data_IF_047881961229
#
_entry.id   IF_047881961229
#
_cell.length_a   1.000
_cell.length_b   1.000
_cell.length_c   1.000
_cell.angle_alpha   90.00
_cell.angle_beta   90.00
_cell.angle_gamma   90.00
#
_symmetry.space_group_name_H-M   'P 1'
#
loop_
_entity.id
_entity.type
_entity.pdbx_description
1 polymer ?
#
# COMPACT_ATOMS: atom_id res chain seq x y z
N UNK A 1 -8.89 0.47 -96.89
CA UNK A 1 -8.35 -0.60 -96.71
C UNK A 1 -7.42 -0.15 -95.31
N UNK A 2 -8.42 -0.62 -94.00
CA UNK A 2 -7.49 -0.74 -92.69
C UNK A 2 -7.23 -1.63 -92.07
N UNK A 3 -6.16 -1.90 -91.49
CA UNK A 3 -5.95 -3.26 -91.14
C UNK A 3 -6.22 -3.20 -89.47
N UNK A 4 -6.98 -4.50 -89.17
CA UNK A 4 -7.61 -4.48 -88.07
C UNK A 4 -6.62 -5.49 -86.99
N UNK A 5 -6.28 -4.40 -85.94
CA UNK A 5 -5.41 -5.22 -85.06
C UNK A 5 -6.66 -6.15 -84.43
N UNK A 6 -6.03 -7.31 -84.04
CA UNK A 6 -6.54 -8.44 -82.99
C UNK A 6 -5.26 -8.25 -81.50
N UNK A 7 -6.04 -7.83 -80.95
CA UNK A 7 -5.52 -8.27 -78.98
C UNK A 7 -6.05 -9.06 -79.07
N UNK A 8 -4.54 -9.40 -78.05
CA UNK A 8 -4.42 -10.83 -77.55
C UNK A 8 -5.03 -11.14 -76.30
N UNK A 9 -5.75 -12.00 -75.80
CA UNK A 9 -6.13 -12.59 -74.40
C UNK A 9 -5.59 -12.91 -73.46
N UNK A 10 -4.14 -12.86 -73.44
CA UNK A 10 -3.45 -13.07 -72.50
C UNK A 10 -3.13 -12.42 -71.35
N UNK A 11 -3.51 -10.98 -71.05
CA UNK A 11 -3.57 -10.21 -69.85
C UNK A 11 -4.39 -10.71 -68.43
N UNK A 12 -5.70 -10.99 -69.15
CA UNK A 12 -6.56 -11.61 -67.95
C UNK A 12 -6.12 -12.90 -66.72
N UNK A 13 -5.75 -13.25 -67.19
CA UNK A 13 -5.01 -15.05 -66.78
C UNK A 13 -4.19 -14.49 -65.65
N UNK A 14 -3.20 -13.48 -66.14
CA UNK A 14 -2.24 -13.50 -65.15
C UNK A 14 -2.59 -12.50 -63.75
N UNK A 15 -3.44 -12.09 -64.31
CA UNK A 15 -4.39 -10.76 -63.35
C UNK A 15 -4.95 -11.65 -62.18
N UNK A 16 -5.35 -12.33 -62.52
CA UNK A 16 -6.41 -13.16 -61.59
C UNK A 16 -5.84 -14.13 -60.66
N UNK A 17 -4.51 -14.54 -61.31
CA UNK A 17 -3.58 -15.71 -60.61
C UNK A 17 -2.86 -14.77 -59.52
N UNK A 18 -2.19 -13.67 -59.70
CA UNK A 18 -1.90 -12.28 -58.65
C UNK A 18 -2.98 -12.52 -57.32
N UNK A 19 -4.28 -11.94 -58.14
CA UNK A 19 -5.57 -11.53 -56.95
C UNK A 19 -5.47 -12.90 -56.00
N UNK A 20 -5.46 -13.81 -56.68
CA UNK A 20 -5.81 -15.38 -55.73
C UNK A 20 -4.87 -15.50 -54.99
N UNK A 21 -3.51 -15.18 -55.23
CA UNK A 21 -2.20 -15.23 -54.30
C UNK A 21 -2.20 -14.09 -53.18
N UNK A 22 -2.52 -12.90 -53.86
CA UNK A 22 -2.48 -12.18 -52.55
C UNK A 22 -3.94 -12.19 -51.85
N UNK A 23 -4.90 -12.75 -52.27
CA UNK A 23 -6.74 -12.91 -51.22
C UNK A 23 -5.96 -14.58 -50.23
N UNK A 24 -5.01 -15.19 -50.72
CA UNK A 24 -4.56 -16.45 -50.11
C UNK A 24 -3.23 -16.21 -48.74
N UNK A 25 -2.43 -15.15 -49.29
CA UNK A 25 -1.42 -14.42 -48.02
C UNK A 25 -2.06 -13.79 -47.27
N UNK A 26 -3.21 -12.63 -48.09
CA UNK A 26 -3.98 -12.37 -46.30
C UNK A 26 -5.11 -13.08 -45.92
N UNK A 27 -5.50 -14.19 -46.19
CA UNK A 27 -6.42 -15.26 -45.19
C UNK A 27 -5.19 -15.97 -44.51
N UNK A 28 -4.06 -16.02 -44.79
CA UNK A 28 -2.88 -16.76 -43.94
C UNK A 28 -2.60 -16.07 -43.18
N UNK A 29 -2.39 -14.46 -43.06
CA UNK A 29 -1.95 -13.47 -41.84
C UNK A 29 -3.42 -13.49 -40.94
N UNK A 30 -4.29 -13.43 -40.95
CA UNK A 30 -5.40 -13.66 -40.19
C UNK A 30 -5.52 -14.72 -39.07
N UNK A 31 -5.37 -15.98 -39.29
CA UNK A 31 -4.81 -16.65 -38.55
C UNK A 31 -4.13 -17.37 -37.43
N UNK A 32 -3.10 -15.72 -37.17
CA UNK A 32 -1.79 -16.29 -35.96
C UNK A 32 -2.37 -15.17 -34.83
N UNK A 33 -3.36 -14.80 -34.76
CA UNK A 33 -3.97 -13.64 -33.61
C UNK A 33 -5.14 -14.53 -33.36
N UNK A 34 -4.80 -16.28 -32.67
CA UNK A 34 -5.70 -16.61 -31.77
C UNK A 34 -5.24 -16.00 -30.53
N UNK A 35 -5.97 -15.37 -29.29
CA UNK A 35 -5.11 -15.40 -27.73
C UNK A 35 -5.60 -16.88 -27.64
N UNK A 36 -4.31 -17.16 -27.13
CA UNK A 36 -4.22 -18.33 -25.89
C UNK A 36 -5.12 -17.86 -25.04
N UNK A 37 -5.97 -18.55 -24.67
CA UNK A 37 -6.43 -18.96 -23.30
C UNK A 37 -5.75 -19.21 -22.55
N UNK A 38 -5.20 -18.32 -22.13
CA UNK A 38 -3.70 -19.41 -20.80
C UNK A 38 -4.55 -19.04 -19.70
N UNK A 39 -5.40 -20.96 -19.89
CA UNK A 39 -5.75 -21.02 -18.24
C UNK A 39 -4.77 -21.06 -17.41
N UNK A 40 -5.02 -19.97 -16.15
CA UNK A 40 -4.37 -19.83 -14.93
C UNK A 40 -4.39 -20.86 -14.62
N UNK A 41 -3.68 -21.86 -13.58
CA UNK A 41 -3.65 -23.28 -12.85
C UNK A 41 -3.71 -22.15 -11.81
N UNK A 42 -4.63 -23.03 -10.74
CA UNK A 42 -5.13 -22.81 -9.33
C UNK A 42 -4.19 -24.17 -8.59
N UNK A 43 -3.42 -23.71 -7.83
CA UNK A 43 -3.20 -24.91 -6.77
C UNK A 43 -3.30 -24.87 -5.24
N UNK A 44 -4.34 -25.23 -4.95
CA UNK A 44 -4.42 -25.36 -3.36
C UNK A 44 -4.20 -26.39 -2.47
N UNK A 45 -4.41 -26.40 -0.90
CA UNK A 45 -4.88 -27.36 -0.07
C UNK A 45 -4.89 -26.46 1.20
N UNK A 46 -5.68 -27.45 2.31
CA UNK A 46 -5.97 -27.03 3.51
C UNK A 46 -6.44 -28.37 4.11
N UNK A 47 -6.55 -28.27 5.48
CA UNK A 47 -7.24 -29.71 6.25
C UNK A 47 -8.85 -29.80 6.00
N UNK A 48 -9.60 -29.04 5.08
CA UNK A 48 -10.77 -29.05 5.09
C UNK A 48 -11.23 -27.99 3.66
N UNK A 49 -12.11 -28.67 3.13
CA UNK A 49 -12.97 -27.77 1.86
C UNK A 49 -14.11 -27.89 2.12
N UNK A 50 -15.31 -26.91 1.88
CA UNK A 50 -16.29 -26.42 1.87
C UNK A 50 -16.97 -25.93 0.42
N UNK A 51 -17.47 -26.33 -0.74
CA UNK A 51 -17.78 -25.36 -1.65
C UNK A 51 -18.82 -26.07 -2.76
N UNK A 52 -19.62 -25.43 -2.80
CA UNK A 52 -20.28 -25.02 -4.45
C UNK A 52 -19.78 -25.39 -5.72
N UNK A 53 -19.87 -26.22 -6.68
CA UNK A 53 -19.11 -26.34 -7.73
C UNK A 53 -20.08 -26.79 -9.03
N UNK A 54 -20.36 -25.64 -9.44
CA UNK A 54 -21.77 -25.47 -10.52
C UNK A 54 -21.82 -24.01 -11.63
N UNK A 55 -22.58 -24.05 -12.54
CA UNK A 55 -23.16 -23.01 -13.56
C UNK A 55 -23.29 -22.18 -12.69
N UNK A 56 -23.41 -21.65 -11.29
CA UNK A 56 -24.18 -20.21 -10.65
C UNK A 56 -23.49 -19.68 -10.10
N UNK A 57 -22.15 -20.28 -9.21
CA UNK A 57 -21.58 -19.38 -8.22
C UNK A 57 -20.21 -20.81 -8.07
N UNK A 58 -19.40 -20.73 -8.49
CA UNK A 58 -18.28 -20.99 -8.23
C UNK A 58 -17.72 -20.17 -7.07
N UNK A 59 -18.14 -21.35 -6.04
CA UNK A 59 -17.22 -20.72 -4.13
C UNK A 59 -16.78 -21.85 -3.84
N UNK A 60 -15.62 -21.95 -3.61
CA UNK A 60 -15.02 -22.85 -1.99
C UNK A 60 -14.58 -22.05 -1.39
N UNK A 61 -14.11 -22.61 0.29
CA UNK A 61 -14.08 -22.71 1.27
C UNK A 61 -12.99 -23.84 1.67
N UNK A 62 -12.05 -23.10 1.92
CA UNK A 62 -10.42 -23.38 2.03
C UNK A 62 -10.35 -23.89 3.88
N UNK A 63 -10.01 -24.42 4.85
CA UNK A 63 -10.29 -24.12 6.14
C UNK A 63 -9.04 -24.86 6.99
N UNK A 64 -8.17 -24.06 7.75
CA UNK A 64 -7.09 -25.31 8.66
C UNK A 64 -5.86 -25.12 7.70
N UNK A 65 -5.07 -24.61 8.05
CA UNK A 65 -3.56 -24.43 7.19
C UNK A 65 -4.20 -24.42 5.62
N UNK A 66 -4.60 -23.60 5.57
CA UNK A 66 -5.04 -23.27 4.07
C UNK A 66 -3.99 -22.50 3.18
N UNK A 67 -3.73 -23.40 2.03
CA UNK A 67 -2.43 -22.48 1.06
C UNK A 67 -3.29 -22.79 -0.38
N UNK A 68 -3.25 -21.39 -1.08
CA UNK A 68 -3.23 -20.96 -2.36
C UNK A 68 -2.56 -20.38 -3.09
N UNK A 69 -1.68 -21.26 -4.49
CA UNK A 69 -0.68 -20.57 -5.29
C UNK A 69 -1.65 -20.77 -6.84
N UNK A 70 -1.41 -19.31 -7.04
CA UNK A 70 -1.77 -18.73 -8.46
C UNK A 70 -0.44 -19.05 -9.29
N UNK A 71 -0.33 -18.02 -10.58
CA UNK A 71 0.70 -17.58 -11.35
C UNK A 71 1.55 -16.52 -10.42
N UNK A 72 1.04 -15.67 -10.25
CA UNK A 72 1.59 -14.42 -9.54
C UNK A 72 1.70 -14.41 -8.02
N UNK A 73 0.80 -15.10 -7.31
CA UNK A 73 0.75 -15.12 -5.69
C UNK A 73 0.53 -16.42 -4.70
N UNK A 74 1.41 -16.63 -4.15
CA UNK A 74 1.29 -17.37 -2.87
C UNK A 74 0.66 -16.65 -1.30
N UNK A 75 -0.27 -17.84 -1.09
CA UNK A 75 -1.34 -17.58 0.02
C UNK A 75 -1.40 -18.38 0.99
N UNK A 76 -0.79 -18.44 2.34
CA UNK A 76 -1.35 -19.24 3.74
C UNK A 76 -1.72 -18.59 4.22
N UNK A 77 -2.89 -19.09 5.17
CA UNK A 77 -4.41 -18.39 6.04
C UNK A 77 -4.52 -19.52 6.84
N UNK A 78 -5.29 -19.11 7.68
CA UNK A 78 -6.49 -20.08 8.28
C UNK A 78 -7.57 -20.25 7.75
N UNK A 79 -7.98 -19.62 7.07
CA UNK A 79 -8.71 -19.65 5.80
C UNK A 79 -8.80 -18.50 4.41
N UNK A 80 -9.49 -19.58 3.28
CA UNK A 80 -9.07 -18.90 1.98
C UNK A 80 -10.44 -19.75 1.55
N UNK A 81 -11.14 -17.83 0.82
CA UNK A 81 -12.38 -18.79 -0.13
C UNK A 81 -12.10 -17.73 -1.23
N UNK A 82 -11.96 -19.03 -2.28
CA UNK A 82 -12.13 -18.31 -3.86
C UNK A 82 -13.42 -18.19 -4.56
N UNK A 83 -13.94 -17.51 -4.71
CA UNK A 83 -15.22 -17.36 -5.26
C UNK A 83 -15.05 -16.73 -6.92
N UNK A 84 -16.75 -16.38 -7.13
CA UNK A 84 -17.01 -16.03 -8.62
C UNK A 84 -16.20 -16.53 -9.86
N UNK A 85 -16.68 -16.54 -10.81
CA UNK A 85 -15.95 -16.53 -12.38
C UNK A 85 -14.86 -17.23 -12.36
N UNK A 86 -14.52 -18.68 -12.64
CA UNK A 86 -13.01 -18.77 -12.60
C UNK A 86 -12.07 -18.36 -11.26
N UNK A 87 -13.17 -18.62 -10.24
CA UNK A 87 -12.36 -18.22 -8.78
C UNK A 87 -11.51 -16.67 -9.00
N UNK A 88 -12.01 -15.72 -9.58
CA UNK A 88 -11.89 -14.29 -9.65
C UNK A 88 -11.30 -13.66 -8.44
N UNK A 89 -12.00 -13.88 -7.51
CA UNK A 89 -11.84 -13.29 -5.97
C UNK A 89 -11.77 -14.63 -5.11
N UNK A 90 -10.15 -13.65 -4.11
CA UNK A 90 -9.78 -14.71 -2.98
C UNK A 90 -9.98 -13.78 -2.16
N UNK A 91 -10.53 -14.20 -0.83
CA UNK A 91 -10.28 -13.91 0.16
C UNK A 91 -9.74 -14.69 1.47
N UNK A 92 -8.59 -13.94 2.13
CA UNK A 92 -8.20 -14.84 3.32
C UNK A 92 -8.04 -14.04 4.46
N UNK A 93 -8.20 -15.16 5.19
CA UNK A 93 -8.43 -14.33 6.41
C UNK A 93 -7.87 -15.35 7.69
N UNK A 94 -6.75 -14.36 9.20
CA UNK A 94 -6.32 -15.21 10.13
C UNK A 94 -4.74 -15.87 9.25
N UNK A 95 -4.12 -14.78 10.44
CA UNK A 95 -2.52 -15.37 10.05
C UNK A 95 -1.85 -15.55 9.01
N UNK A 96 -2.56 -14.23 7.96
CA UNK A 96 -1.82 -14.54 6.75
C UNK A 96 -0.16 -13.81 6.32
N UNK A 97 -0.40 -15.02 5.33
CA UNK A 97 1.52 -15.09 4.82
C UNK A 97 1.39 -15.27 3.09
N UNK A 98 1.68 -13.90 2.91
CA UNK A 98 1.70 -14.48 1.06
C UNK A 98 3.32 -13.36 0.69
N UNK A 99 2.90 -13.64 -1.05
CA UNK A 99 4.36 -13.49 -1.81
C UNK A 99 3.67 -13.53 -3.24
N UNK A 100 3.82 -11.94 -3.94
CA UNK A 100 3.63 -12.30 -5.38
C UNK A 100 5.08 -12.22 -5.65
N UNK A 101 5.20 -13.29 -6.96
CA UNK A 101 6.58 -13.82 -6.94
C UNK A 101 6.88 -12.93 -8.29
N UNK A 102 5.86 -12.61 -9.11
CA UNK A 102 6.32 -11.13 -10.19
C UNK A 102 7.11 -9.82 -9.67
N UNK A 103 6.15 -9.16 -8.50
CA UNK A 103 6.71 -8.24 -7.56
C UNK A 103 8.27 -8.28 -7.40
N UNK A 104 7.92 -9.35 -6.69
CA UNK A 104 9.23 -9.69 -5.32
C UNK A 104 8.52 -9.20 -4.25
N UNK A 105 7.25 -9.07 -3.98
CA UNK A 105 6.59 -9.07 -2.53
C UNK A 105 6.21 -9.45 -1.67
N UNK A 106 6.66 -9.71 -0.26
CA UNK A 106 6.33 -10.88 0.76
C UNK A 106 5.53 -9.77 1.77
N UNK A 107 4.16 -10.11 2.36
CA UNK A 107 3.42 -9.77 3.32
C UNK A 107 3.13 -10.71 4.37
N UNK A 108 2.71 -10.54 5.47
CA UNK A 108 1.69 -10.56 6.48
C UNK A 108 0.57 -9.69 6.69
N UNK A 109 -0.29 -9.98 7.43
CA UNK A 109 -1.40 -9.28 7.01
C UNK A 109 -3.04 -10.27 7.85
N UNK A 110 -3.66 -9.88 8.64
CA UNK A 110 -5.33 -10.63 9.27
C UNK A 110 -5.96 -10.81 8.10
N UNK A 111 -6.18 -9.90 7.57
CA UNK A 111 -6.81 -10.22 6.04
C UNK A 111 -6.42 -9.81 4.88
N UNK A 112 -6.95 -10.33 3.72
CA UNK A 112 -6.53 -10.00 2.43
C UNK A 112 -7.84 -10.19 1.69
N UNK A 113 -8.10 -9.58 0.06
CA UNK A 113 -9.24 -9.52 -0.66
C UNK A 113 -8.09 -9.14 -1.79
N UNK A 114 -8.04 -10.60 -2.81
CA UNK A 114 -7.43 -10.19 -4.20
C UNK A 114 -8.34 -10.52 -5.15
N UNK A 115 -8.48 -9.58 -6.05
CA UNK A 115 -9.15 -9.54 -7.76
C UNK A 115 -8.20 -9.86 -8.49
N UNK A 116 -7.97 -11.12 -9.09
CA UNK A 116 -7.06 -12.11 -9.60
C UNK A 116 -7.52 -11.47 -11.37
N UNK A 117 -8.48 -10.44 -11.89
CA UNK A 117 -8.45 -10.07 -12.92
C UNK A 117 -8.04 -8.82 -13.03
N UNK A 118 -8.22 -7.70 -11.80
CA UNK A 118 -7.66 -6.62 -11.52
C UNK A 118 -6.37 -6.32 -11.80
N UNK A 119 -6.01 -7.63 -10.69
CA UNK A 119 -4.58 -7.44 -10.52
C UNK A 119 -4.16 -6.63 -8.90
N UNK A 120 -5.40 -6.28 -8.19
CA UNK A 120 -5.72 -5.36 -6.89
C UNK A 120 -5.33 -6.59 -5.55
N UNK A 121 -4.63 -6.15 -4.77
CA UNK A 121 -5.07 -6.88 -3.55
C UNK A 121 -4.84 -5.88 -2.10
N UNK A 122 -5.88 -5.75 -1.71
CA UNK A 122 -6.27 -5.09 -0.07
C UNK A 122 -6.06 -5.83 0.92
N UNK A 123 -4.75 -5.27 1.52
CA UNK A 123 -4.22 -6.20 2.98
C UNK A 123 -4.70 -5.30 3.97
N UNK A 124 -5.43 -6.05 5.56
CA UNK A 124 -5.80 -5.06 6.40
C UNK A 124 -5.44 -5.77 7.31
N UNK A 125 -5.32 -4.86 8.78
CA UNK A 125 -5.25 -5.20 9.74
C UNK A 125 -3.89 -5.80 10.31
N UNK A 126 -3.10 -4.90 10.68
CA UNK A 126 -1.72 -4.87 10.90
C UNK A 126 -0.70 -5.46 9.55
N UNK A 127 -0.60 -4.65 8.32
CA UNK A 127 0.35 -5.22 7.66
C UNK A 127 1.61 -4.61 7.82
N UNK A 128 2.32 -6.16 7.36
CA UNK A 128 3.79 -5.55 6.99
C UNK A 128 4.07 -6.68 5.57
N UNK A 129 4.99 -5.18 4.85
CA UNK A 129 5.21 -5.54 3.53
C UNK A 129 6.66 -5.41 3.33
N UNK A 130 7.22 -5.74 2.93
CA UNK A 130 8.66 -6.19 2.09
C UNK A 130 8.67 -6.46 0.33
N UNK A 131 8.88 -5.21 0.04
CA UNK A 131 10.17 -4.91 -0.90
C UNK A 131 11.58 -5.66 -1.20
N UNK A 132 11.54 -6.92 -1.68
CA UNK A 132 12.59 -7.90 -1.26
C UNK A 132 13.94 -7.07 -1.83
N UNK A 133 13.42 -7.29 -3.38
CA UNK A 133 14.13 -6.25 -4.55
C UNK A 133 14.99 -5.35 -4.19
N UNK A 134 14.01 -3.95 -3.26
CA UNK A 134 14.53 -3.17 -3.25
C UNK A 134 15.00 -2.73 -1.79
N UNK A 135 14.73 -3.48 -0.68
CA UNK A 135 15.17 -3.93 0.85
C UNK A 135 14.17 -2.44 1.27
N UNK A 136 13.04 -2.62 0.85
CA UNK A 136 11.96 -1.92 1.20
C UNK A 136 11.19 -2.37 2.43
N UNK A 137 10.90 -1.77 3.72
CA UNK A 137 9.86 -2.33 4.82
C UNK A 137 8.68 -1.43 4.89
N UNK A 138 7.81 -1.78 5.00
CA UNK A 138 6.53 -0.92 5.19
C UNK A 138 5.62 -1.65 6.29
N UNK A 139 4.74 -0.61 7.16
CA UNK A 139 3.87 -0.95 8.36
C UNK A 139 2.58 -0.32 8.12
N UNK A 140 1.53 -0.39 7.79
CA UNK A 140 0.39 0.25 8.17
C UNK A 140 -0.94 -1.10 8.44
N UNK A 141 -2.20 0.12 8.56
CA UNK A 141 -3.27 -0.24 9.52
C UNK A 141 -4.18 -1.40 7.89
N UNK A 142 -3.82 -0.74 6.89
CA UNK A 142 -4.38 -1.00 4.91
C UNK A 142 -3.41 -0.77 4.38
N UNK A 143 -3.23 -1.74 3.45
CA UNK A 143 -2.00 -1.26 1.84
C UNK A 143 -3.11 -2.14 0.59
N UNK A 144 -3.39 -0.98 0.19
CA UNK A 144 -3.71 -1.36 -1.37
C UNK A 144 -2.76 -1.61 -2.42
N UNK A 145 -1.97 -2.87 -3.06
CA UNK A 145 -1.37 -2.98 -4.06
C UNK A 145 -1.93 -3.72 -5.23
N UNK A 146 -1.21 -2.46 -6.52
CA UNK A 146 -1.73 -2.78 -7.76
C UNK A 146 -0.89 -3.12 -8.28
N UNK A 147 -0.62 -4.68 -8.59
CA UNK A 147 0.40 -5.25 -9.49
C UNK A 147 0.47 -5.00 -10.89
N UNK A 148 -0.49 -4.42 -11.74
CA UNK A 148 -0.20 -3.93 -12.85
C UNK A 148 0.68 -2.75 -12.97
N UNK A 149 0.63 -1.84 -11.66
CA UNK A 149 1.41 -0.65 -12.17
C UNK A 149 2.30 -0.52 -11.04
N UNK A 150 2.84 -1.63 -9.97
CA UNK A 150 3.70 -1.31 -9.17
C UNK A 150 3.51 -0.91 -8.06
N UNK A 151 1.99 0.04 -7.70
CA UNK A 151 2.20 0.99 -6.81
C UNK A 151 1.28 0.25 -5.73
N UNK A 152 1.81 0.78 -4.42
CA UNK A 152 1.37 0.50 -2.63
C UNK A 152 0.83 2.07 -2.27
N UNK A 153 -0.09 1.85 -1.98
CA UNK A 153 -1.07 3.00 -1.57
C UNK A 153 -1.15 2.21 0.14
N UNK A 154 -0.66 3.17 0.99
CA UNK A 154 -0.95 2.81 2.36
C UNK A 154 -1.47 3.77 3.43
N UNK A 155 -2.47 3.59 4.73
CA UNK A 155 -3.41 4.25 4.67
C UNK A 155 -3.15 3.81 6.18
N UNK A 156 -2.98 4.98 7.71
CA UNK A 156 -3.52 4.54 8.95
C UNK A 156 -1.72 3.78 9.55
N UNK A 157 -1.05 4.69 10.67
CA UNK A 157 0.04 4.22 11.11
C UNK A 157 1.19 3.85 10.42
N UNK A 158 1.25 4.37 9.37
CA UNK A 158 2.15 3.87 8.39
C UNK A 158 3.89 4.22 9.39
N UNK A 159 4.63 3.36 8.84
CA UNK A 159 5.90 3.45 9.15
C UNK A 159 6.61 2.26 7.72
N UNK A 160 7.63 3.21 7.17
CA UNK A 160 8.24 2.35 6.08
C UNK A 160 9.54 2.80 6.35
N UNK A 161 10.60 1.92 6.30
CA UNK A 161 11.94 1.94 6.19
C UNK A 161 12.72 1.37 5.08
N UNK A 162 13.83 2.32 4.72
CA UNK A 162 14.37 1.47 3.89
C UNK A 162 16.04 2.50 4.10
N UNK A 163 17.43 1.70 4.35
CA UNK A 163 18.69 2.26 4.71
C UNK A 163 18.59 2.77 5.44
N UNK A 164 18.98 3.93 5.96
CA UNK A 164 18.84 5.40 7.36
C UNK A 164 17.81 5.97 7.23
N UNK A 165 16.64 5.63 6.47
CA UNK A 165 15.74 6.48 6.31
C UNK A 165 14.42 5.30 6.83
N UNK A 166 13.99 6.31 8.08
CA UNK A 166 12.10 5.85 8.72
C UNK A 166 11.49 6.79 8.35
N UNK A 167 10.25 6.55 7.52
CA UNK A 167 9.19 7.48 7.30
C UNK A 167 8.18 7.01 7.92
N UNK A 168 7.19 8.22 8.63
CA UNK A 168 5.82 8.11 8.85
C UNK A 168 4.92 8.96 8.47
N UNK A 169 3.52 8.49 8.65
CA UNK A 169 2.49 9.15 8.13
C UNK A 169 1.21 8.50 8.14
N UNK A 170 0.65 9.70 7.77
CA UNK A 170 -1.29 8.75 7.45
C UNK A 170 -1.52 8.36 6.56
N UNK A 171 -1.09 8.93 4.87
CA UNK A 171 -0.94 8.31 4.56
C UNK A 171 0.65 7.82 3.52
N UNK A 172 0.41 7.28 2.28
CA UNK A 172 1.49 7.32 1.65
C UNK A 172 1.11 6.68 0.44
N UNK A 173 1.91 6.95 -0.71
CA UNK A 173 1.91 6.02 -2.37
C UNK A 173 3.57 5.48 -2.03
N UNK A 174 3.35 4.69 -2.08
CA UNK A 174 5.14 3.91 -2.51
C UNK A 174 4.83 3.43 -4.18
N UNK A 175 5.55 4.00 -5.25
CA UNK A 175 5.96 3.88 -6.55
C UNK A 175 7.30 2.72 -6.53
N UNK A 176 6.69 1.33 -6.82
CA UNK A 176 7.99 1.16 -6.48
C UNK A 176 8.84 0.60 -7.74
N UNK A 177 8.38 0.88 -9.51
CA UNK A 177 9.84 1.05 -10.23
C UNK A 177 9.89 2.36 -10.25
N UNK A 178 9.24 3.77 -9.97
CA UNK A 178 10.37 4.62 -9.77
C UNK A 178 11.16 4.73 -8.49
N UNK A 179 10.54 4.12 -7.41
CA UNK A 179 11.36 4.02 -6.54
C UNK A 179 11.15 5.40 -5.76
N UNK A 180 9.91 5.93 -5.45
CA UNK A 180 9.50 7.33 -4.94
C UNK A 180 8.61 6.81 -3.97
N UNK A 181 8.47 7.60 -2.99
CA UNK A 181 7.76 7.49 -1.94
C UNK A 181 7.27 8.42 -1.79
N UNK A 182 6.00 9.29 -1.64
CA UNK A 182 5.18 10.16 -1.34
C UNK A 182 4.45 10.41 -0.23
N UNK A 183 4.64 10.79 0.85
CA UNK A 183 3.79 11.01 2.42
C UNK A 183 2.99 11.97 2.43
N UNK A 184 2.11 11.74 3.18
CA UNK A 184 1.29 13.19 3.69
C UNK A 184 0.26 12.94 5.51
N UNK A 185 -0.14 13.60 5.87
CA UNK A 185 -0.75 13.76 7.23
C UNK A 185 0.20 13.25 8.28
N UNK A 186 0.46 14.48 8.96
CA UNK A 186 1.40 14.51 9.66
C UNK A 186 3.32 14.01 9.05
N UNK A 187 3.13 13.85 7.96
CA UNK A 187 4.37 13.47 7.38
C UNK A 187 5.78 14.01 8.10
N UNK A 188 6.72 12.45 8.79
CA UNK A 188 7.85 12.68 9.28
C UNK A 188 9.17 12.07 8.06
N UNK A 189 10.10 12.17 8.33
CA UNK A 189 10.95 11.52 8.23
C UNK A 189 12.54 11.88 8.70
N UNK A 190 13.13 10.47 9.50
CA UNK A 190 14.28 10.47 9.82
C UNK A 190 14.99 9.69 8.75
N UNK A 191 16.52 10.13 8.82
CA UNK A 191 17.55 9.71 8.22
C UNK A 191 18.84 10.11 8.67
N UNK A 192 19.01 9.49 9.56
CA UNK A 192 20.36 8.81 10.35
C UNK A 192 20.06 9.89 11.44
N UNK A 193 20.70 10.94 11.88
CA UNK A 193 19.99 11.73 13.24
C UNK A 193 19.51 13.23 13.43
N UNK A 194 19.09 13.21 11.67
CA UNK A 194 18.32 13.73 10.89
C UNK A 194 16.77 13.56 11.02
N UNK A 195 16.30 14.85 11.40
CA UNK A 195 14.67 14.73 11.66
C UNK A 195 14.33 15.88 10.68
N UNK A 196 13.04 15.18 9.64
CA UNK A 196 12.33 16.80 8.86
C UNK A 196 10.76 16.03 9.35
N UNK A 197 9.60 17.14 9.10
CA UNK A 197 8.85 17.24 9.01
C UNK A 197 7.82 18.36 8.27
N UNK A 198 6.67 17.49 7.48
CA UNK A 198 6.23 18.47 6.60
C UNK A 198 4.66 18.26 6.64
N UNK A 199 3.82 18.97 5.81
CA UNK A 199 2.75 18.40 5.49
C UNK A 199 2.76 17.76 4.24
N UNK A 200 3.62 17.41 3.40
CA UNK A 200 4.12 16.61 2.55
C UNK A 200 5.15 16.46 2.34
N UNK A 201 5.65 14.69 2.01
CA UNK A 201 7.52 14.72 1.83
C UNK A 201 7.37 13.63 0.77
N UNK A 202 8.17 13.60 -0.42
CA UNK A 202 8.48 12.91 -1.10
C UNK A 202 9.94 12.82 -0.68
N UNK A 203 9.64 11.73 -1.44
CA UNK A 203 11.83 10.82 -1.15
C UNK A 203 11.94 10.16 -2.35
N UNK A 204 12.80 10.23 -2.72
CA UNK A 204 13.79 9.30 -3.67
C UNK A 204 14.11 8.25 -3.02
N UNK A 205 14.33 7.10 -2.80
CA UNK A 205 14.86 6.07 -2.82
C UNK A 205 16.22 5.75 -3.09
N UNK A 206 16.35 5.91 -4.33
CA UNK A 206 17.50 5.40 -5.01
C UNK A 206 18.57 6.85 -4.78
N UNK A 207 18.46 8.00 -4.90
CA UNK A 207 19.45 9.11 -4.50
C UNK A 207 19.03 9.85 -3.74
N UNK A 208 17.95 8.55 -2.70
CA UNK A 208 18.09 9.76 -1.37
C UNK A 208 17.53 11.23 -1.32
N UNK A 209 17.00 11.52 -2.34
CA UNK A 209 16.94 13.11 -2.06
C UNK A 209 15.19 13.20 -1.56
N UNK A 210 15.57 14.37 -0.79
CA UNK A 210 14.17 14.28 -0.01
C UNK A 210 13.71 15.90 -0.24
N UNK A 211 11.68 16.20 -0.71
CA UNK A 211 11.75 17.30 -0.94
C UNK A 211 10.29 17.53 0.04
N UNK A 212 10.73 18.65 0.85
CA UNK A 212 9.82 19.03 1.80
C UNK A 212 8.80 19.87 1.08
N UNK A 213 7.24 19.91 1.85
CA UNK A 213 6.65 20.82 1.31
C UNK A 213 5.05 21.54 2.00
N UNK A 214 4.88 22.47 2.41
CA UNK A 214 4.03 22.95 3.66
C UNK A 214 4.98 22.89 5.13
N UNK A 215 4.53 23.68 5.35
CA UNK A 215 5.09 23.90 7.36
C UNK A 215 6.51 23.03 7.56
N UNK A 216 7.44 23.51 7.30
CA UNK A 216 8.61 22.70 7.17
C UNK A 216 9.26 22.69 8.36
N UNK A 217 9.16 21.48 8.95
CA UNK A 217 10.04 22.07 10.39
C UNK A 217 11.46 20.64 10.26
N UNK A 218 12.78 20.99 10.61
CA UNK A 218 13.78 20.07 10.44
C UNK A 218 14.76 20.22 11.92
N UNK A 219 15.62 19.01 11.90
CA UNK A 219 16.89 19.28 12.82
C UNK A 219 17.78 18.55 12.16
N UNK A 220 18.87 19.13 12.28
CA UNK A 220 20.18 18.86 11.43
C UNK A 220 21.10 18.46 13.07
N UNK A 221 21.87 17.35 12.83
CA UNK A 221 23.03 16.95 13.97
C UNK A 221 24.09 16.94 13.22
N UNK A 222 24.86 18.14 13.75
CA UNK A 222 26.36 18.07 13.04
C UNK A 222 27.37 17.27 14.02
N UNK A 223 27.70 16.44 13.43
CA UNK A 223 28.69 15.29 14.04
C UNK A 223 30.01 15.81 14.42
N UNK A 224 30.45 16.85 13.86
CA UNK A 224 31.60 17.23 14.40
C UNK A 224 31.81 18.18 15.44
N UNK A 225 31.05 18.34 16.57
CA UNK A 225 31.55 18.48 17.53
C UNK A 225 31.54 18.03 19.00
N UNK A 226 32.00 16.35 18.85
CA UNK A 226 31.47 15.42 19.52
C UNK A 226 32.87 15.03 19.23
N UNK A 227 34.03 15.32 18.53
CA UNK A 227 35.44 14.74 19.19
C UNK A 227 36.29 16.33 19.35
N UNK A 228 35.48 17.09 20.06
CA UNK A 228 36.62 18.36 20.52
C UNK A 228 36.64 18.19 22.18
N UNK A 229 36.38 17.28 22.72
CA UNK A 229 36.27 17.55 24.21
C UNK A 229 36.51 16.87 25.33
N UNK A 230 37.56 16.15 24.75
CA UNK A 230 39.03 15.70 26.06
C UNK A 230 40.15 15.50 25.52
N UNK A 231 41.05 16.82 26.04
CA UNK A 231 41.95 17.28 27.06
C UNK A 231 42.44 18.37 27.22
N UNK A 232 41.92 18.44 27.80
CA UNK A 232 42.78 20.22 28.32
C UNK A 232 43.12 19.90 30.18
N UNK A 233 43.87 18.95 30.75
CA UNK A 233 44.56 19.35 32.15
C UNK A 233 44.86 20.10 32.77
N UNK A 234 44.43 20.22 34.12
CA UNK A 234 44.85 21.65 34.98
C UNK A 234 45.97 21.85 34.88
N UNK A 235 45.85 23.21 35.16
CA UNK A 235 46.81 24.07 35.65
C UNK A 235 46.25 25.46 36.37
N UNK A 236 46.81 25.24 37.77
CA UNK A 236 46.83 26.15 38.76
C UNK A 236 47.30 27.45 38.13
N UNK A 237 46.91 28.31 38.55
CA UNK A 237 47.27 29.82 38.97
C UNK A 237 46.59 30.53 39.64
N UNK A 238 46.85 31.07 40.91
CA UNK A 238 46.36 32.00 42.05
C UNK A 238 46.67 33.27 41.36
N UNK A 239 46.17 34.00 41.76
CA UNK A 239 46.66 36.03 41.86
C UNK A 239 45.14 36.92 41.73
N UNK A 240 45.17 36.70 42.90
CA UNK A 240 44.56 38.48 43.85
C UNK A 240 43.72 38.94 42.53
N UNK A 241 42.60 39.75 42.80
CA UNK A 241 42.18 41.21 44.20
C UNK A 241 41.66 42.09 44.08
N UNK A 242 41.17 42.82 44.12
CA UNK A 242 40.72 44.16 44.48
C UNK A 242 39.47 44.62 43.77
N UNK A 243 38.26 44.84 43.87
CA UNK A 243 37.91 46.19 44.63
C UNK A 243 37.11 46.93 43.92
N UNK A 244 36.05 46.94 44.70
CA UNK A 244 34.98 47.66 44.98
C UNK A 244 33.88 48.40 44.12
N UNK A 245 32.76 48.81 45.30
CA UNK A 245 31.38 48.96 45.24
C UNK A 245 30.81 49.56 44.26
N UNK A 246 29.50 50.17 44.45
CA UNK A 246 28.63 50.30 45.44
C UNK A 246 27.00 49.80 44.46
N UNK A 247 26.26 49.58 45.36
CA UNK A 247 24.58 50.24 45.85
C UNK A 247 23.74 51.07 44.76
N UNK A 248 22.44 50.35 45.09
CA UNK A 248 21.56 50.22 45.70
C UNK A 248 20.34 50.37 45.38
N UNK A 249 19.75 49.72 45.77
CA UNK A 249 18.09 50.03 46.51
C UNK A 249 16.89 49.35 45.00
N UNK A 250 15.92 48.68 45.34
CA UNK A 250 15.21 48.46 46.48
C UNK A 250 13.90 47.48 45.58
N UNK A 251 13.43 46.90 46.52
CA UNK A 251 12.12 46.75 46.72
C UNK A 251 10.88 46.62 46.52
N UNK A 252 10.12 45.88 46.47
CA UNK A 252 8.95 45.30 47.02
C UNK A 252 8.08 44.16 46.54
N UNK A 253 8.01 43.55 47.34
CA UNK A 253 6.84 41.73 47.41
C UNK A 253 5.65 42.50 47.33
N UNK A 254 4.68 41.75 46.57
CA UNK A 254 3.79 41.69 47.46
C UNK A 254 3.27 40.34 46.50
N UNK A 255 2.79 38.94 47.93
CA UNK A 255 2.06 38.22 47.08
C UNK A 255 0.55 38.89 47.04
N UNK A 256 -0.43 37.89 46.87
CA UNK A 256 -1.64 38.10 46.65
C UNK A 256 -2.39 36.41 46.64
N UNK A 257 -2.44 35.54 47.78
CA UNK A 257 -3.30 34.41 47.79
C UNK A 257 -5.04 34.62 47.31
N UNK A 258 -5.53 34.29 46.72
CA UNK A 258 -6.69 33.47 47.31
C UNK A 258 -8.08 33.16 46.18
N UNK A 259 -8.02 32.02 46.60
CA UNK A 259 -9.49 31.25 46.28
C UNK A 259 -10.05 30.59 45.44
N UNK A 260 -10.14 29.29 45.64
CA UNK A 260 -11.19 28.32 45.09
C UNK A 260 -12.97 28.98 45.48
N UNK A 261 -13.62 29.00 44.80
CA UNK A 261 -14.77 28.02 45.65
C UNK A 261 -15.25 26.96 44.78
N UNK A 262 -15.73 25.70 45.17
CA UNK A 262 -16.43 24.66 44.65
C UNK A 262 -17.74 25.54 43.87
N UNK A 263 -18.36 24.21 43.32
CA UNK A 263 -19.57 24.49 42.21
C UNK A 263 -20.11 23.78 42.00
N UNK A 264 -20.57 22.56 42.65
CA UNK A 264 -21.06 21.01 41.73
C UNK A 264 -22.91 21.50 40.88
N UNK A 265 -22.86 21.20 39.54
CA UNK A 265 -24.42 21.07 39.43
C UNK A 265 -24.21 20.17 38.54
N UNK A 266 -24.83 18.54 38.27
CA UNK A 266 -25.45 17.56 37.52
C UNK A 266 -26.72 18.25 37.47
N UNK A 267 -27.34 17.84 36.09
CA UNK A 267 -28.11 16.82 36.14
C UNK A 267 -28.51 16.00 35.36
N UNK A 268 -28.61 14.99 35.34
CA UNK A 268 -29.57 14.05 34.94
C UNK A 268 -30.28 13.63 33.58
N UNK A 269 -30.31 12.30 33.64
CA UNK A 269 -30.60 11.71 32.89
C UNK A 269 -31.86 11.90 31.46
N UNK A 270 -32.79 11.63 30.76
CA UNK A 270 -33.30 11.38 30.45
C UNK A 270 -33.61 10.43 29.74
N UNK A 271 -34.26 9.25 29.89
CA UNK A 271 -34.30 8.12 29.19
C UNK A 271 -35.25 8.14 28.54
N UNK A 272 -35.46 7.90 27.11
CA UNK A 272 -36.83 7.81 26.31
C UNK A 272 -36.78 6.26 25.58
N UNK A 273 -37.53 4.94 26.31
CA UNK A 273 -38.26 4.17 25.81
C UNK A 273 -39.38 3.97 24.55
N UNK A 274 -38.92 3.33 23.52
CA UNK A 274 -40.36 3.06 22.67
C UNK A 274 -40.16 2.34 21.75
N UNK A 275 -40.39 0.92 21.35
CA UNK A 275 -41.27 0.15 21.91
C UNK A 275 -41.04 -1.04 20.55
N UNK A 276 -41.34 -2.33 21.50
CA UNK A 276 -41.46 -3.78 20.64
C UNK A 276 -42.68 -3.64 20.09
N UNK A 277 -42.39 -3.82 19.22
CA UNK A 277 -44.11 -4.13 18.20
C UNK A 277 -43.97 -5.67 17.72
N UNK A 278 -44.05 -6.80 18.58
CA UNK A 278 -43.97 -7.84 17.94
C UNK A 278 -45.39 -7.84 17.00
N UNK A 279 -45.28 -8.76 15.79
CA UNK A 279 -46.84 -9.64 15.29
C UNK A 279 -46.27 -10.59 14.40
N UNK A 280 -46.45 -11.90 14.92
CA UNK A 280 -46.84 -13.05 14.92
C UNK A 280 -47.42 -13.29 13.61
N UNK A 281 -47.27 -14.69 13.23
CA UNK A 281 -48.24 -15.74 12.63
C UNK A 281 -49.21 -15.60 12.06
N UNK A 282 -49.69 -15.75 10.54
CA UNK A 282 -50.63 -16.71 10.18
C UNK A 282 -49.98 -18.06 9.35
N UNK A 283 -50.45 -18.87 9.57
CA UNK A 283 -50.23 -20.10 8.92
C UNK A 283 -51.48 -20.54 8.13
N UNK A 284 -51.82 -20.81 7.03
CA UNK A 284 -52.98 -22.00 6.56
C UNK A 284 -52.51 -21.99 5.00
N UNK A 285 -52.07 -23.11 4.22
CA UNK A 285 -52.54 -23.81 4.38
C UNK A 285 -53.94 -23.77 2.86
N UNK A 286 -53.69 -24.37 1.85
CA UNK A 286 -54.57 -25.12 0.79
C UNK A 286 -53.35 -24.81 -0.74
N UNK A 287 -53.11 -25.81 -1.69
CA UNK A 287 -53.64 -27.14 -2.38
C UNK A 287 -52.43 -27.53 -2.73
#
# INVERSE_FOLDING_TARGET
MLPQTRKKPYSRMNDMKNILKTLIISASFLTLFLPSAFCEKIIFSANSMSGTVGDKSDSTTLSGEAYVLTESMEISADKITMSGKDFRFIEAEGSIIGKNMESELEFTCNRLKYDRETKIANLSDTVNLTDVKNNVTAKAQLIEYNQNTDIAVMQIDIELKQKDNTCTGVYAVYRKNDQMLELSGNAQIKQGADTFRAQEITLNLTSQEITLDGRVKGSIVDERKTTSGENETAETQEGQENGETAETSGDTAQETEEKTPDGNTEPEAEATKSEEAEEKEDKQKNE
#
